data_IF_560583375142
#
_entry.id   IF_560583375142
#
_cell.length_a   1.000
_cell.length_b   1.000
_cell.length_c   1.000
_cell.angle_alpha   90.00
_cell.angle_beta   90.00
_cell.angle_gamma   90.00
#
_symmetry.space_group_name_H-M   'P 1'
#
loop_
_entity.id
_entity.type
_entity.pdbx_description
1 polymer ?
#
# COMPACT_ATOMS: atom_id res chain seq x y z
N UNK A 1 17.14 13.43 -18.43
CA UNK A 1 18.20 14.06 -18.66
C UNK A 1 18.82 13.11 -19.76
N UNK A 2 18.62 11.82 -19.64
CA UNK A 2 19.17 10.84 -21.04
C UNK A 2 18.69 11.49 -22.38
N UNK A 3 17.21 12.01 -22.51
CA UNK A 3 17.37 12.53 -23.54
C UNK A 3 18.36 13.92 -24.30
N UNK A 4 18.73 14.42 -23.56
CA UNK A 4 19.45 15.62 -23.75
C UNK A 4 21.16 14.38 -24.09
N UNK A 5 21.44 14.32 -23.63
CA UNK A 5 23.12 13.73 -23.45
C UNK A 5 22.79 12.40 -24.77
N UNK A 6 21.96 11.84 -24.93
CA UNK A 6 21.39 10.92 -26.01
C UNK A 6 21.23 11.40 -27.71
N UNK A 7 20.60 12.55 -27.30
CA UNK A 7 20.69 13.77 -28.75
C UNK A 7 21.61 14.52 -29.03
N UNK A 8 22.70 14.56 -28.29
CA UNK A 8 23.94 15.34 -27.62
C UNK A 8 24.93 14.62 -28.65
N UNK A 9 25.12 13.21 -27.91
CA UNK A 9 25.67 12.38 -28.43
C UNK A 9 25.54 11.77 -30.12
N UNK A 10 24.79 11.72 -30.31
CA UNK A 10 23.87 11.28 -31.31
C UNK A 10 24.44 12.68 -32.44
N UNK A 11 24.22 13.98 -32.43
CA UNK A 11 24.61 14.54 -32.86
C UNK A 11 26.28 14.67 -33.37
N UNK A 12 26.45 14.73 -31.98
CA UNK A 12 28.12 14.53 -31.93
C UNK A 12 28.86 13.19 -32.97
N UNK A 13 28.18 12.21 -33.00
CA UNK A 13 28.73 11.16 -33.63
C UNK A 13 28.09 11.70 -35.15
N UNK A 14 27.08 11.85 -34.90
CA UNK A 14 26.96 12.44 -37.14
C UNK A 14 27.84 13.42 -37.54
N UNK A 15 28.40 14.54 -36.57
CA UNK A 15 29.33 15.11 -36.67
C UNK A 15 30.57 14.61 -37.39
N UNK A 16 31.12 13.90 -36.21
CA UNK A 16 31.99 12.96 -36.50
C UNK A 16 32.40 12.31 -37.74
N UNK A 17 31.40 11.61 -37.71
CA UNK A 17 31.10 10.39 -39.23
C UNK A 17 31.34 11.02 -40.68
N UNK A 18 30.45 12.73 -40.18
CA UNK A 18 30.35 13.38 -41.55
C UNK A 18 31.59 14.15 -41.75
N UNK A 19 32.65 14.56 -41.11
CA UNK A 19 33.57 15.20 -40.69
C UNK A 19 35.03 14.15 -40.93
N UNK A 20 35.06 12.94 -40.73
CA UNK A 20 36.06 11.67 -40.97
C UNK A 20 35.74 11.27 -42.60
N UNK A 21 34.31 11.63 -43.27
CA UNK A 21 34.34 11.42 -44.77
C UNK A 21 34.78 12.70 -45.59
N UNK A 22 34.39 14.14 -45.20
CA UNK A 22 35.32 15.12 -45.69
C UNK A 22 36.65 15.08 -45.93
N UNK A 23 37.33 14.40 -45.00
CA UNK A 23 38.39 14.78 -44.41
C UNK A 23 39.57 13.81 -45.21
N UNK A 24 39.10 11.97 -45.76
CA UNK A 24 38.96 11.11 -46.39
C UNK A 24 38.93 11.61 -48.22
N UNK A 25 37.74 12.64 -48.38
CA UNK A 25 38.36 13.07 -49.92
C UNK A 25 38.44 14.11 -49.95
N UNK A 26 39.03 14.90 -49.32
CA UNK A 26 39.24 15.96 -49.19
C UNK A 26 41.29 16.40 -48.46
N UNK A 27 41.77 14.93 -48.34
CA UNK A 27 42.89 15.54 -47.41
C UNK A 27 44.24 16.34 -47.04
N UNK A 28 44.22 17.30 -48.59
CA UNK A 28 45.15 18.55 -48.78
C UNK A 28 44.78 20.21 -48.50
N UNK A 29 43.91 20.17 -48.03
CA UNK A 29 43.01 21.35 -47.61
C UNK A 29 43.75 21.88 -46.29
N UNK A 30 44.41 22.10 -45.65
CA UNK A 30 44.82 22.82 -44.00
C UNK A 30 43.98 23.54 -43.62
N UNK A 31 42.81 24.29 -44.34
CA UNK A 31 42.24 25.34 -43.75
C UNK A 31 40.22 23.90 -43.55
N UNK A 32 40.27 23.05 -44.52
CA UNK A 32 39.48 22.69 -44.06
C UNK A 32 39.70 21.41 -42.81
N UNK A 33 40.37 21.28 -42.71
CA UNK A 33 41.57 20.49 -41.26
C UNK A 33 40.96 21.39 -40.40
N UNK A 34 42.00 22.65 -40.31
CA UNK A 34 41.59 23.33 -38.99
C UNK A 34 40.01 24.06 -38.77
N UNK A 35 39.37 23.84 -39.67
CA UNK A 35 37.86 24.14 -39.73
C UNK A 35 37.38 22.95 -39.19
N UNK A 36 37.41 21.57 -39.48
CA UNK A 36 36.62 20.61 -38.71
C UNK A 36 37.46 20.53 -37.74
N UNK A 37 38.28 21.11 -37.05
CA UNK A 37 38.93 20.31 -35.70
C UNK A 37 38.24 21.90 -34.88
N UNK A 38 38.22 22.97 -35.25
CA UNK A 38 37.61 24.14 -34.67
C UNK A 38 35.42 23.73 -34.70
N UNK A 39 35.30 23.35 -35.71
CA UNK A 39 33.75 22.71 -35.82
C UNK A 39 33.64 21.79 -34.73
N UNK A 40 34.73 20.58 -33.77
CA UNK A 40 34.63 19.43 -33.20
C UNK A 40 34.66 19.84 -31.89
N UNK A 41 35.49 20.91 -31.44
CA UNK A 41 35.90 21.42 -30.04
C UNK A 41 34.91 22.47 -29.94
N UNK A 42 33.93 23.51 -30.96
CA UNK A 42 33.13 24.04 -30.62
C UNK A 42 31.56 22.89 -30.64
N UNK A 43 31.63 22.20 -31.03
CA UNK A 43 30.61 21.11 -30.91
C UNK A 43 31.03 20.33 -29.30
N UNK A 44 32.28 20.19 -28.76
CA UNK A 44 32.51 19.32 -27.56
C UNK A 44 32.16 20.38 -26.28
N UNK A 45 32.12 21.93 -26.84
CA UNK A 45 31.98 22.61 -26.09
C UNK A 45 29.95 22.89 -25.49
N UNK A 46 29.56 22.76 -26.87
CA UNK A 46 28.23 22.88 -26.61
C UNK A 46 27.53 21.64 -26.87
N UNK A 47 28.39 20.22 -26.90
CA UNK A 47 27.60 19.46 -26.11
C UNK A 47 27.24 19.05 -25.06
N UNK A 48 28.65 19.92 -24.18
CA UNK A 48 28.35 20.08 -22.63
C UNK A 48 27.40 21.33 -22.11
N UNK A 49 26.79 21.69 -22.77
CA UNK A 49 26.07 22.78 -23.06
C UNK A 49 24.60 22.07 -22.47
N UNK A 50 23.90 22.27 -21.50
CA UNK A 50 22.70 21.70 -20.98
C UNK A 50 21.17 22.36 -21.86
N UNK A 51 21.49 23.30 -22.78
CA UNK A 51 20.46 24.14 -23.56
C UNK A 51 19.90 23.25 -24.45
N UNK A 52 18.52 23.25 -25.11
CA UNK A 52 17.89 22.85 -25.97
C UNK A 52 17.95 23.47 -26.83
N UNK A 53 17.83 24.59 -26.91
CA UNK A 53 17.94 25.27 -27.98
C UNK A 53 19.61 25.49 -28.58
N UNK A 54 20.64 25.08 -27.96
CA UNK A 54 22.22 24.81 -28.35
C UNK A 54 22.34 23.40 -28.67
N UNK A 55 21.65 22.37 -28.54
CA UNK A 55 21.41 21.25 -29.24
C UNK A 55 20.67 21.31 -30.72
N UNK A 56 19.49 21.94 -30.50
CA UNK A 56 18.78 22.10 -32.06
C UNK A 56 19.54 23.16 -32.89
N UNK A 57 20.20 23.55 -32.25
CA UNK A 57 21.34 24.41 -33.52
C UNK A 57 22.49 23.54 -33.98
N UNK A 58 22.83 23.05 -32.69
CA UNK A 58 23.75 21.69 -33.62
C UNK A 58 23.49 20.84 -34.28
N UNK A 59 22.06 20.14 -33.57
CA UNK A 59 21.55 19.21 -35.08
C UNK A 59 21.49 19.48 -36.31
N UNK A 60 20.71 21.14 -36.42
CA UNK A 60 20.50 21.48 -37.85
C UNK A 60 22.42 21.94 -38.08
N UNK A 61 23.37 22.39 -37.82
CA UNK A 61 24.33 22.67 -38.17
C UNK A 61 25.24 20.61 -38.69
N UNK A 62 24.86 19.92 -37.72
CA UNK A 62 25.31 18.85 -37.92
C UNK A 62 24.38 18.28 -39.23
N UNK A 63 23.05 18.42 -39.41
CA UNK A 63 22.33 17.55 -40.75
C UNK A 63 23.11 18.34 -41.76
N UNK A 64 23.41 19.77 -41.87
CA UNK A 64 23.77 20.68 -43.10
C UNK A 64 25.34 20.08 -43.47
N UNK A 65 26.35 19.96 -42.47
CA UNK A 65 27.79 19.08 -43.03
C UNK A 65 27.59 17.69 -43.29
N UNK A 66 26.55 17.21 -42.75
CA UNK A 66 26.60 15.68 -43.23
C UNK A 66 25.85 15.10 -44.53
N UNK A 67 24.88 16.58 -44.81
CA UNK A 67 24.96 16.58 -46.47
C UNK A 67 25.72 16.66 -47.20
N UNK A 68 26.59 17.75 -47.09
CA UNK A 68 27.99 18.32 -47.40
C UNK A 68 28.71 17.07 -47.50
N UNK A 69 28.84 16.65 -46.44
CA UNK A 69 29.45 15.04 -46.96
C UNK A 69 29.30 13.71 -47.57
N UNK A 70 27.89 14.00 -47.82
CA UNK A 70 27.26 12.96 -48.28
C UNK A 70 27.37 13.36 -50.04
N UNK A 71 27.32 14.77 -50.09
CA UNK A 71 27.50 14.99 -51.72
C UNK A 71 29.02 14.82 -52.57
N UNK A 72 29.93 15.06 -51.49
CA UNK A 72 31.46 14.69 -51.43
C UNK A 72 31.40 13.34 -51.63
N UNK A 73 30.90 12.44 -51.10
CA UNK A 73 30.73 11.13 -51.21
C UNK A 73 30.04 10.67 -52.22
N UNK A 74 29.35 10.67 -52.51
CA UNK A 74 27.97 10.76 -53.78
C UNK A 74 29.36 11.39 -54.95
N UNK A 75 29.54 12.45 -55.52
CA UNK A 75 30.79 13.24 -56.06
C UNK A 75 31.61 11.77 -56.12
N UNK A 76 32.32 11.76 -55.27
CA UNK A 76 33.74 10.60 -55.63
C UNK A 76 33.38 9.01 -56.21
N UNK A 77 32.52 8.48 -55.79
CA UNK A 77 31.49 7.05 -56.52
C UNK A 77 30.96 6.75 -57.38
N UNK A 78 29.90 7.94 -57.72
CA UNK A 78 29.54 7.80 -58.96
C UNK A 78 29.05 9.20 -59.72
N UNK A 79 30.28 10.24 -59.85
CA UNK A 79 30.33 11.08 -60.35
C UNK A 79 29.62 12.19 -60.27
N UNK A 80 28.46 13.02 -61.10
CA UNK A 80 28.15 14.36 -61.10
C UNK A 80 26.87 14.32 -60.51
N UNK A 81 26.39 12.75 -61.12
CA UNK A 81 24.48 12.90 -60.55
C UNK A 81 24.71 12.32 -59.63
N UNK A 82 25.42 11.36 -59.01
CA UNK A 82 25.99 11.28 -57.48
C UNK A 82 26.00 12.37 -56.36
N UNK A 83 26.55 13.43 -56.98
CA UNK A 83 26.93 14.26 -56.06
C UNK A 83 25.36 15.19 -55.36
N UNK A 84 24.13 14.51 -56.25
CA UNK A 84 22.43 15.19 -56.20
C UNK A 84 21.65 13.98 -55.82
N UNK A 85 21.87 12.65 -56.46
CA UNK A 85 20.90 11.83 -55.92
C UNK A 85 21.19 11.03 -54.42
N UNK A 86 22.96 10.96 -53.83
CA UNK A 86 23.22 10.61 -52.77
C UNK A 86 22.52 11.38 -51.40
N UNK A 87 23.09 12.65 -51.66
CA UNK A 87 22.39 13.86 -50.55
C UNK A 87 20.90 14.03 -50.40
N UNK A 88 20.04 13.25 -51.97
CA UNK A 88 18.59 13.50 -51.54
C UNK A 88 18.09 12.65 -50.98
N UNK A 89 18.77 11.28 -51.14
CA UNK A 89 18.30 10.05 -50.20
C UNK A 89 18.78 9.94 -48.99
N UNK A 90 19.86 10.37 -48.59
CA UNK A 90 20.14 10.29 -47.05
C UNK A 90 19.73 11.50 -46.59
N UNK A 91 18.50 13.16 -47.22
CA UNK A 91 18.09 13.56 -46.65
C UNK A 91 16.72 12.94 -46.04
N UNK A 92 16.12 11.97 -47.15
CA UNK A 92 15.18 10.99 -46.79
C UNK A 92 14.83 10.40 -45.82
N UNK A 93 16.70 9.80 -45.71
CA UNK A 93 16.83 8.64 -44.47
C UNK A 93 17.06 9.23 -43.48
N UNK A 94 17.18 10.72 -43.24
CA UNK A 94 17.30 11.59 -42.07
C UNK A 94 15.81 12.02 -41.40
N UNK A 95 15.13 12.60 -42.30
CA UNK A 95 13.21 12.28 -42.15
C UNK A 95 12.84 11.45 -41.74
N UNK A 96 13.29 10.44 -42.56
CA UNK A 96 12.86 9.18 -42.24
C UNK A 96 12.97 8.76 -40.31
N UNK A 97 14.55 9.17 -40.38
CA UNK A 97 14.80 8.47 -39.08
C UNK A 97 14.24 9.51 -37.52
N UNK A 98 14.13 10.70 -38.19
CA UNK A 98 13.24 11.60 -37.43
C UNK A 98 12.03 11.58 -36.94
N UNK A 99 10.75 11.21 -38.10
CA UNK A 99 10.16 10.77 -38.33
C UNK A 99 9.74 9.07 -36.98
N UNK A 100 10.66 8.67 -37.51
CA UNK A 100 10.28 7.03 -36.74
C UNK A 100 10.74 7.65 -35.29
N UNK A 101 11.64 8.57 -34.87
CA UNK A 101 11.96 8.69 -33.68
C UNK A 101 10.72 9.74 -33.12
N UNK A 102 10.13 10.34 -33.78
CA UNK A 102 8.61 11.05 -32.78
C UNK A 102 7.74 10.30 -32.68
N UNK A 103 7.47 9.34 -33.09
CA UNK A 103 6.56 8.39 -33.17
C UNK A 103 6.72 7.10 -32.14
N UNK A 104 8.06 6.96 -31.96
CA UNK A 104 8.53 6.12 -30.86
C UNK A 104 9.02 6.43 -29.45
N UNK A 105 9.18 7.76 -29.36
CA UNK A 105 8.97 8.36 -28.10
C UNK A 105 8.37 7.53 -27.15
N UNK A 106 9.27 7.37 -25.97
CA UNK A 106 8.53 6.47 -24.82
C UNK A 106 8.19 7.58 -23.92
N UNK A 107 6.58 7.50 -23.60
CA UNK A 107 6.41 8.32 -22.25
C UNK A 107 6.07 7.54 -21.00
N UNK A 108 6.59 7.91 -19.75
CA UNK A 108 7.10 7.22 -19.48
C UNK A 108 6.06 7.90 -18.00
N UNK A 109 5.02 7.09 -17.79
CA UNK A 109 3.90 7.45 -16.66
C UNK A 109 4.81 7.86 -15.45
N UNK A 110 4.32 9.09 -14.68
CA UNK A 110 5.19 9.38 -13.24
C UNK A 110 5.06 8.12 -12.26
N UNK A 111 3.46 7.22 -12.06
CA UNK A 111 3.43 6.29 -11.25
C UNK A 111 4.00 5.02 -11.74
N UNK A 112 4.80 4.90 -12.08
CA UNK A 112 5.72 3.87 -13.08
C UNK A 112 7.02 4.11 -13.61
N UNK A 113 7.94 2.77 -13.70
CA UNK A 113 8.84 3.02 -14.07
C UNK A 113 9.23 1.54 -14.86
N UNK A 114 9.87 2.10 -16.00
CA UNK A 114 9.93 1.34 -17.25
C UNK A 114 11.30 0.52 -16.83
N UNK A 115 11.43 -0.58 -17.51
CA UNK A 115 12.96 -1.10 -17.37
C UNK A 115 13.42 -1.60 -18.78
N UNK A 116 14.25 -1.28 -19.44
CA UNK A 116 14.88 -1.44 -20.58
C UNK A 116 16.39 -2.13 -20.50
N UNK A 117 16.00 -3.40 -20.96
CA UNK A 117 17.07 -4.16 -21.24
C UNK A 117 18.18 -3.94 -22.44
N UNK A 118 19.42 -4.33 -22.52
CA UNK A 118 20.21 -4.82 -23.59
C UNK A 118 20.00 -6.48 -23.99
N UNK A 119 20.08 -6.47 -24.96
CA UNK A 119 20.35 -8.20 -25.92
C UNK A 119 21.74 -8.24 -25.74
N UNK A 120 22.74 -7.03 -25.58
CA UNK A 120 23.92 -7.86 -26.03
C UNK A 120 25.09 -7.61 -24.80
N UNK A 121 24.45 -6.71 -23.84
CA UNK A 121 25.38 -6.90 -22.64
C UNK A 121 24.60 -7.26 -20.91
N UNK A 122 23.72 -7.49 -21.58
CA UNK A 122 22.55 -8.11 -20.71
C UNK A 122 21.79 -7.02 -19.34
N UNK A 123 22.57 -5.71 -19.69
CA UNK A 123 22.64 -4.65 -18.68
C UNK A 123 20.78 -4.38 -18.50
N UNK A 124 20.34 -4.12 -17.45
CA UNK A 124 19.62 -3.18 -17.06
C UNK A 124 19.27 -2.40 -16.98
N UNK A 125 18.28 -0.89 -17.45
CA UNK A 125 18.35 0.52 -17.09
C UNK A 125 16.93 0.54 -17.05
N UNK A 126 17.38 1.92 -16.49
CA UNK A 126 15.48 2.48 -16.06
C UNK A 126 15.55 3.44 -16.82
N UNK A 127 13.95 3.21 -17.66
CA UNK A 127 13.44 4.60 -18.48
C UNK A 127 13.78 5.82 -18.01
N UNK A 128 14.51 6.64 -18.71
CA UNK A 128 14.34 8.02 -17.45
C UNK A 128 12.96 8.84 -18.14
N UNK A 129 12.02 9.14 -17.12
CA UNK A 129 11.07 10.08 -17.43
C UNK A 129 11.57 11.66 -17.49
N UNK A 130 10.24 12.55 -17.89
CA UNK A 130 8.97 11.55 -18.09
C UNK A 130 8.92 11.20 -19.17
N UNK A 131 9.98 11.55 -20.37
CA UNK A 131 10.15 11.36 -22.18
C UNK A 131 11.47 10.60 -21.83
N UNK A 132 11.46 9.17 -22.55
CA UNK A 132 12.88 8.55 -22.74
C UNK A 132 13.31 8.76 -23.97
N UNK A 133 13.98 8.47 -24.65
CA UNK A 133 14.55 8.23 -25.78
C UNK A 133 14.19 6.86 -26.69
N UNK A 134 13.77 6.79 -27.92
CA UNK A 134 13.22 5.83 -28.26
C UNK A 134 14.01 4.83 -27.94
N UNK A 135 13.36 3.06 -27.62
CA UNK A 135 14.64 1.96 -27.54
C UNK A 135 15.15 1.99 -29.12
N UNK A 136 16.44 1.71 -28.59
CA UNK A 136 17.28 0.91 -29.91
C UNK A 136 17.33 0.14 -30.25
N UNK A 137 16.32 -0.16 -31.91
CA UNK A 137 16.35 -1.15 -32.55
C UNK A 137 17.49 -2.12 -32.75
N UNK A 138 16.97 -4.03 -32.14
CA UNK A 138 17.94 -4.62 -32.48
C UNK A 138 19.24 -4.91 -30.94
N UNK A 139 18.97 -3.53 -30.46
CA UNK A 139 20.18 -3.52 -29.11
C UNK A 139 19.50 -3.29 -27.52
N UNK A 140 18.16 -2.72 -27.70
CA UNK A 140 17.21 -2.93 -26.76
C UNK A 140 16.18 -3.19 -26.60
N UNK A 141 15.23 -3.27 -25.49
CA UNK A 141 14.09 -3.65 -25.18
C UNK A 141 13.04 -3.25 -24.32
N UNK A 142 12.14 -3.31 -24.68
CA UNK A 142 11.24 -3.06 -22.97
C UNK A 142 11.16 -4.39 -22.18
N UNK A 143 12.12 -4.21 -20.83
CA UNK A 143 11.91 -5.94 -20.20
C UNK A 143 10.60 -5.87 -19.30
N UNK A 144 10.40 -4.58 -18.72
CA UNK A 144 9.02 -4.67 -17.81
C UNK A 144 8.44 -3.26 -17.28
N UNK A 145 7.62 -3.11 -16.75
CA UNK A 145 6.72 -1.82 -16.37
C UNK A 145 6.57 -2.17 -15.06
N UNK A 146 6.99 -1.32 -14.17
CA UNK A 146 7.06 -1.96 -12.55
C UNK A 146 5.84 -0.96 -11.91
N UNK A 147 4.88 -0.78 -11.30
CA UNK A 147 4.44 -0.40 -10.38
C UNK A 147 5.20 0.38 -9.21
N UNK A 148 4.81 2.10 -9.03
CA UNK A 148 5.92 2.71 -7.84
C UNK A 148 4.93 3.55 -7.16
N UNK A 149 3.45 3.28 -7.36
CA UNK A 149 2.49 3.86 -6.50
C UNK A 149 2.47 2.74 -5.43
N UNK A 150 1.79 2.94 -4.65
CA UNK A 150 1.26 2.17 -3.01
C UNK A 150 0.42 1.27 -3.18
N UNK A 151 1.07 -0.23 -2.89
CA UNK A 151 0.49 -1.21 -3.28
C UNK A 151 -0.34 -1.57 -1.56
N UNK A 152 -1.49 -2.41 -1.19
CA UNK A 152 -2.04 -2.71 -0.18
C UNK A 152 -1.88 -4.35 -0.46
N UNK A 153 -2.27 -4.69 0.86
CA UNK A 153 -2.47 -6.18 0.68
C UNK A 153 -2.86 -6.70 1.85
N UNK A 154 -4.26 -7.14 2.12
CA UNK A 154 -5.20 -7.43 3.22
C UNK A 154 -5.25 -9.01 3.20
N UNK A 155 -4.63 -9.97 4.16
CA UNK A 155 -4.77 -11.34 4.26
C UNK A 155 -5.13 -11.87 5.73
N UNK A 156 -5.62 -12.59 5.05
CA UNK A 156 -6.20 -13.54 6.40
C UNK A 156 -6.10 -14.92 6.52
N UNK A 157 -4.80 -14.98 7.77
CA UNK A 157 -4.02 -16.06 8.41
C UNK A 157 -5.15 -16.76 9.43
N UNK A 158 -5.62 -18.08 8.79
CA UNK A 158 -6.41 -19.29 9.52
C UNK A 158 -5.77 -20.19 10.31
N UNK A 159 -6.36 -20.29 11.54
CA UNK A 159 -6.06 -21.43 12.31
C UNK A 159 -4.19 -21.25 12.88
N UNK A 160 -3.86 -20.17 13.41
CA UNK A 160 -2.74 -19.68 13.82
C UNK A 160 -2.31 -20.59 15.32
N UNK A 161 -1.08 -21.42 15.50
CA UNK A 161 -0.93 -21.96 17.01
C UNK A 161 -0.02 -20.42 17.63
N UNK A 162 -0.46 -20.97 18.54
CA UNK A 162 -0.17 -19.82 19.97
C UNK A 162 1.01 -20.94 20.57
N UNK A 163 1.95 -20.38 21.36
CA UNK A 163 2.50 -20.92 22.23
C UNK A 163 1.88 -21.10 23.78
N UNK A 164 0.72 -20.43 24.16
CA UNK A 164 -0.43 -20.94 24.98
C UNK A 164 -1.14 -22.94 24.59
N UNK A 165 -1.99 -22.31 25.45
CA UNK A 165 -2.98 -23.85 25.09
C UNK A 165 -4.17 -23.55 23.94
N UNK A 166 -4.22 -22.34 23.94
CA UNK A 166 -5.40 -21.56 22.85
C UNK A 166 -5.00 -21.31 21.51
N UNK A 167 -5.84 -21.79 20.44
CA UNK A 167 -5.43 -21.36 19.35
C UNK A 167 -6.02 -20.49 18.70
N UNK A 168 -5.40 -19.00 17.50
CA UNK A 168 -6.28 -18.43 17.14
C UNK A 168 -6.99 -18.96 16.18
N UNK A 169 -7.96 -18.57 15.93
CA UNK A 169 -9.41 -18.64 14.59
C UNK A 169 -8.78 -18.18 13.29
N UNK A 170 -8.88 -16.62 13.41
CA UNK A 170 -8.44 -15.91 12.14
C UNK A 170 -7.62 -14.68 12.44
N UNK A 171 -6.56 -14.12 11.71
CA UNK A 171 -5.86 -12.95 11.73
C UNK A 171 -6.02 -12.03 10.65
N UNK A 172 -6.62 -10.94 10.48
CA UNK A 172 -6.71 -10.03 9.41
C UNK A 172 -5.76 -9.31 9.20
N UNK A 173 -4.99 -9.39 8.65
CA UNK A 173 -3.53 -8.43 8.06
C UNK A 173 -3.58 -7.38 7.39
N UNK A 174 -3.49 -6.18 7.42
CA UNK A 174 -3.32 -4.80 6.34
C UNK A 174 -2.07 -4.54 6.39
N UNK A 175 -1.24 -4.64 4.96
CA UNK A 175 0.53 -4.15 4.99
C UNK A 175 0.15 -3.23 3.20
N UNK A 176 0.71 -1.65 3.56
CA UNK A 176 0.75 -0.81 2.68
C UNK A 176 2.05 -0.94 2.14
N UNK A 177 3.21 -0.83 1.26
CA UNK A 177 3.98 -1.15 0.85
C UNK A 177 4.19 -0.52 -0.76
N UNK A 178 5.52 0.05 -1.25
CA UNK A 178 5.73 0.21 -2.52
C UNK A 178 7.18 0.25 -3.03
N UNK A 179 7.21 0.09 -4.16
CA UNK A 179 8.54 -0.38 -4.97
C UNK A 179 8.97 0.69 -4.56
N UNK A 180 10.61 0.35 -3.95
CA UNK A 180 11.43 1.33 -3.98
C UNK A 180 12.12 1.21 -4.94
N UNK A 181 12.97 0.05 -4.99
CA UNK A 181 14.52 0.05 -6.01
C UNK A 181 13.40 -1.36 -6.93
N UNK A 182 12.96 -1.28 -8.45
CA UNK A 182 12.25 -1.29 -9.62
C UNK A 182 13.68 -2.68 -9.47
N UNK A 183 14.98 -2.11 -10.04
CA UNK A 183 15.80 -3.11 -10.31
C UNK A 183 15.73 -4.84 -9.32
N UNK A 184 15.75 -4.57 -8.53
CA UNK A 184 16.11 -5.80 -7.30
C UNK A 184 14.74 -6.76 -7.86
N UNK A 185 13.48 -5.98 -8.06
CA UNK A 185 12.37 -6.44 -7.71
C UNK A 185 12.78 -7.81 -9.27
N UNK A 186 13.36 -7.76 -10.19
CA UNK A 186 13.47 -8.65 -11.49
C UNK A 186 14.20 -10.09 -10.76
N UNK A 187 14.90 -9.89 -9.83
CA UNK A 187 15.67 -11.19 -9.43
C UNK A 187 15.33 -11.46 -7.39
N UNK A 188 15.06 -10.52 -6.98
CA UNK A 188 14.72 -11.05 -5.27
C UNK A 188 13.33 -11.33 -4.88
N UNK A 189 12.42 -11.37 -5.84
CA UNK A 189 10.79 -12.34 -5.92
C UNK A 189 11.52 -13.63 -5.61
N UNK A 190 11.35 -14.43 -3.98
CA UNK A 190 11.37 -15.43 -4.53
C UNK A 190 10.48 -16.77 -5.41
N UNK A 191 10.87 -17.65 -5.51
CA UNK A 191 9.63 -18.76 -6.75
C UNK A 191 8.51 -18.55 -7.23
N UNK A 192 9.53 -17.26 -7.97
CA UNK A 192 8.65 -16.87 -8.99
C UNK A 192 8.67 -17.26 -10.30
N UNK A 193 9.06 -18.64 -10.62
CA UNK A 193 8.98 -19.39 -11.94
C UNK A 193 7.91 -20.57 -11.78
N UNK A 194 6.88 -20.37 -10.58
CA UNK A 194 6.04 -21.64 -10.68
C UNK A 194 4.88 -20.23 -10.18
N UNK A 195 4.59 -19.21 -9.65
CA UNK A 195 3.72 -18.20 -9.86
C UNK A 195 4.15 -17.58 -10.80
N UNK A 196 4.87 -17.25 -11.97
CA UNK A 196 4.74 -16.65 -13.43
C UNK A 196 3.94 -17.61 -14.23
N UNK A 197 3.89 -18.87 -13.83
CA UNK A 197 2.84 -19.85 -15.06
C UNK A 197 1.53 -19.50 -14.27
N UNK A 198 1.39 -19.27 -13.05
CA UNK A 198 -0.26 -19.15 -13.03
C UNK A 198 -0.84 -17.73 -13.41
N UNK A 199 0.07 -16.79 -13.16
CA UNK A 199 0.08 -15.09 -13.23
C UNK A 199 -0.63 -15.29 -14.83
N UNK A 200 0.38 -15.40 -15.29
CA UNK A 200 0.60 -15.46 -16.98
C UNK A 200 -0.80 -16.24 -17.72
N UNK A 201 -1.29 -17.35 -17.01
CA UNK A 201 -2.09 -17.91 -17.36
C UNK A 201 -3.45 -17.60 -17.16
N UNK A 202 -3.60 -16.94 -16.01
CA UNK A 202 -4.57 -15.84 -15.48
C UNK A 202 -4.76 -14.92 -16.31
N UNK A 203 -4.08 -14.12 -16.72
CA UNK A 203 -3.49 -13.12 -17.91
C UNK A 203 -4.08 -13.47 -19.66
N UNK A 204 -4.46 -14.84 -20.10
CA UNK A 204 -4.24 -15.12 -21.21
C UNK A 204 -3.20 -14.70 -21.82
N UNK A 205 -2.07 -14.68 -21.53
CA UNK A 205 -0.54 -14.04 -22.16
C UNK A 205 0.78 -14.94 -22.36
N UNK A 206 1.35 -15.22 -22.77
CA UNK A 206 2.41 -15.75 -22.82
C UNK A 206 3.55 -15.16 -21.73
N UNK A 207 4.38 -15.58 -21.05
CA UNK A 207 4.73 -15.11 -19.75
C UNK A 207 5.69 -14.08 -20.43
N UNK A 208 6.47 -13.84 -21.32
CA UNK A 208 7.37 -13.24 -22.04
C UNK A 208 6.46 -11.53 -22.09
N UNK A 209 5.14 -11.69 -22.87
CA UNK A 209 4.37 -10.68 -22.88
C UNK A 209 3.59 -9.85 -21.60
N UNK A 210 3.00 -10.86 -20.80
CA UNK A 210 2.96 -10.61 -19.38
C UNK A 210 3.23 -9.78 -18.49
N UNK A 211 4.71 -9.95 -18.78
CA UNK A 211 5.97 -9.22 -17.70
C UNK A 211 5.71 -7.66 -18.15
N UNK A 212 5.29 -7.53 -19.32
CA UNK A 212 5.50 -6.17 -20.40
C UNK A 212 4.24 -5.20 -19.61
N UNK A 213 3.62 -6.06 -18.68
CA UNK A 213 2.61 -4.77 -18.00
C UNK A 213 2.53 -5.29 -16.94
N UNK A 214 1.71 -4.44 -16.46
CA UNK A 214 2.20 -3.43 -14.84
C UNK A 214 1.32 -4.54 -14.36
N UNK A 215 0.36 -5.07 -14.60
CA UNK A 215 -0.62 -6.30 -13.55
C UNK A 215 0.20 -7.24 -13.48
N UNK A 216 0.90 -7.66 -14.24
CA UNK A 216 1.19 -8.76 -13.84
C UNK A 216 2.12 -8.60 -12.44
N UNK A 217 3.05 -7.67 -12.57
CA UNK A 217 4.24 -7.30 -11.42
C UNK A 217 3.56 -7.32 -10.22
N UNK A 218 2.15 -6.53 -10.09
CA UNK A 218 1.26 -6.17 -9.07
C UNK A 218 0.76 -7.41 -8.49
N UNK A 219 -0.11 -8.59 -9.55
CA UNK A 219 -0.28 -10.13 -9.01
C UNK A 219 1.08 -10.29 -8.48
N UNK A 220 2.10 -10.61 -9.27
CA UNK A 220 3.21 -11.31 -8.26
C UNK A 220 3.84 -10.60 -7.46
N UNK A 221 4.07 -9.32 -6.73
CA UNK A 221 4.63 -8.94 -5.57
C UNK A 221 3.81 -9.28 -4.66
N UNK A 222 2.30 -9.38 -4.92
CA UNK A 222 1.14 -9.05 -4.03
C UNK A 222 0.91 -10.55 -3.50
N UNK A 223 1.04 -11.43 -4.26
CA UNK A 223 0.81 -13.21 -3.76
C UNK A 223 1.99 -13.65 -3.12
N UNK A 224 3.30 -12.94 -3.59
CA UNK A 224 4.67 -12.93 -3.10
C UNK A 224 4.11 -12.26 -1.32
N UNK A 225 3.90 -11.36 -1.27
CA UNK A 225 3.70 -10.44 -0.25
C UNK A 225 2.83 -11.15 0.83
N UNK A 226 1.56 -11.68 0.61
CA UNK A 226 0.79 -12.54 1.13
C UNK A 226 1.30 -13.78 2.04
N UNK A 227 2.20 -14.39 1.04
CA UNK A 227 2.82 -15.94 1.62
C UNK A 227 3.75 -15.64 2.68
N UNK A 228 4.67 -14.55 2.23
CA UNK A 228 5.38 -14.30 3.71
C UNK A 228 5.28 -13.03 4.81
N UNK A 229 3.31 -12.56 4.51
CA UNK A 229 2.60 -11.98 5.88
C UNK A 229 2.28 -13.42 6.76
N UNK A 230 1.71 -13.97 5.55
CA UNK A 230 1.30 -15.46 6.55
C UNK A 230 2.21 -15.83 7.06
N UNK A 231 3.84 -16.14 6.48
CA UNK A 231 4.75 -17.07 7.10
C UNK A 231 5.29 -15.89 8.58
N UNK A 232 5.11 -14.88 8.20
CA UNK A 232 5.67 -13.72 9.50
C UNK A 232 5.00 -13.60 10.76
N UNK A 233 3.44 -13.52 10.54
CA UNK A 233 2.60 -13.41 11.31
C UNK A 233 2.74 -14.81 12.35
N UNK A 234 2.65 -15.80 11.98
CA UNK A 234 2.58 -17.53 12.42
C UNK A 234 4.13 -17.19 13.40
N UNK A 235 4.55 -17.14 12.64
CA UNK A 235 6.66 -16.76 13.15
C UNK A 235 5.97 -16.27 14.79
N UNK A 236 5.58 -15.01 14.32
CA UNK A 236 5.80 -13.91 15.23
C UNK A 236 4.48 -14.38 16.46
N UNK A 237 3.50 -14.84 16.11
CA UNK A 237 2.51 -14.99 17.01
C UNK A 237 2.88 -16.39 18.11
N UNK A 238 3.61 -17.57 16.94
CA UNK A 238 4.10 -18.47 18.02
C UNK A 238 4.96 -18.38 18.77
N UNK A 239 6.26 -17.33 18.27
CA UNK A 239 7.24 -17.20 19.40
C UNK A 239 7.24 -16.25 20.40
N UNK A 240 6.06 -15.08 20.39
CA UNK A 240 5.57 -14.29 21.20
C UNK A 240 5.79 -14.87 22.61
N UNK A 241 6.56 -14.03 23.64
CA UNK A 241 6.74 -14.48 24.87
C UNK A 241 5.24 -14.10 25.66
N UNK A 242 5.15 -12.85 25.36
CA UNK A 242 4.02 -11.33 26.00
C UNK A 242 2.56 -11.90 25.67
N UNK A 243 2.02 -12.35 24.27
CA UNK A 243 0.67 -13.19 23.39
C UNK A 243 0.58 -14.03 23.70
N UNK A 244 0.22 -14.99 24.77
CA UNK A 244 0.28 -16.69 24.77
C UNK A 244 -1.52 -16.92 24.15
N UNK A 245 -2.24 -15.82 24.68
CA UNK A 245 -3.57 -16.07 24.80
C UNK A 245 -4.24 -15.23 23.73
N UNK A 246 -5.70 -16.02 22.98
CA UNK A 246 -6.20 -14.70 21.88
C UNK A 246 -6.40 -13.58 22.00
N UNK A 247 -6.54 -13.09 23.82
CA UNK A 247 -7.13 -11.98 23.96
C UNK A 247 -5.76 -11.03 24.61
N UNK A 248 -5.11 -11.92 24.66
CA UNK A 248 -3.39 -11.25 24.78
C UNK A 248 -3.05 -10.43 23.13
N UNK A 249 -3.08 -11.27 22.63
CA UNK A 249 -3.33 -10.81 21.03
C UNK A 249 -3.85 -9.70 20.67
N UNK A 250 -4.82 -9.28 21.09
CA UNK A 250 -5.94 -8.65 21.11
C UNK A 250 -5.32 -7.07 21.54
N UNK A 251 -5.00 -7.54 22.63
CA UNK A 251 -4.53 -6.68 23.33
C UNK A 251 -3.09 -5.79 23.38
N UNK A 252 -2.58 -6.60 22.58
CA UNK A 252 -1.10 -6.12 21.99
C UNK A 252 -1.08 -5.75 20.81
N UNK A 253 -2.22 -6.36 20.24
CA UNK A 253 -1.98 -5.80 17.93
C UNK A 253 -1.16 -4.95 17.94
N UNK A 254 -1.12 -3.52 18.75
CA UNK A 254 0.01 -2.53 18.17
C UNK A 254 1.52 -3.15 18.11
N UNK A 255 1.79 -4.00 19.39
CA UNK A 255 3.29 -3.82 19.69
C UNK A 255 3.58 -5.24 18.23
N UNK A 256 2.36 -5.97 18.35
CA UNK A 256 2.60 -7.11 17.25
C UNK A 256 2.57 -6.55 16.23
N UNK A 257 1.81 -6.10 15.54
CA UNK A 257 1.81 -5.44 14.56
C UNK A 257 3.65 -4.89 13.77
N UNK A 258 4.00 -3.93 14.65
CA UNK A 258 5.27 -3.51 14.78
C UNK A 258 6.41 -4.41 14.98
N UNK A 259 6.11 -4.86 15.66
CA UNK A 259 7.03 -6.77 15.32
C UNK A 259 7.15 -7.60 14.44
N UNK A 260 5.74 -7.52 13.40
CA UNK A 260 5.45 -7.93 12.06
C UNK A 260 6.36 -7.50 11.73
N UNK A 261 5.73 -5.79 11.37
CA UNK A 261 6.44 -4.36 10.28
C UNK A 261 7.41 -4.81 10.20
N UNK A 262 8.38 -4.80 11.33
CA UNK A 262 9.97 -4.81 11.46
C UNK A 262 10.79 -5.88 10.57
N UNK A 263 10.00 -7.23 10.81
CA UNK A 263 10.46 -8.15 10.60
C UNK A 263 9.95 -8.72 8.92
N UNK A 264 8.95 -7.99 8.56
CA UNK A 264 8.05 -7.92 7.14
C UNK A 264 9.23 -6.51 6.22
N UNK A 265 9.60 -5.96 6.89
CA UNK A 265 10.16 -4.70 6.24
C UNK A 265 11.92 -5.23 5.50
N UNK A 266 12.55 -5.72 7.12
CA UNK A 266 13.42 -6.81 7.08
C UNK A 266 13.41 -7.75 5.61
N UNK A 267 12.40 -8.59 5.66
CA UNK A 267 12.52 -9.82 4.58
C UNK A 267 12.15 -9.06 3.42
N UNK A 268 11.58 -8.13 3.11
CA UNK A 268 10.75 -7.53 1.67
C UNK A 268 11.89 -6.25 1.21
N UNK A 269 12.78 -5.72 1.97
CA UNK A 269 14.04 -5.45 1.60
C UNK A 269 14.71 -6.16 0.87
N UNK A 270 15.09 -7.03 0.59
CA UNK A 270 15.82 -7.57 -0.37
C UNK A 270 14.82 -7.38 -1.87
N UNK A 271 14.15 -7.27 -1.57
CA UNK A 271 13.30 -7.10 -3.23
C UNK A 271 13.19 -5.87 -4.30
N UNK A 272 13.28 -4.91 -3.11
CA UNK A 272 13.71 -3.88 -3.41
C UNK A 272 12.10 -3.07 -3.09
N UNK A 273 11.62 -3.45 -2.12
CA UNK A 273 10.13 -2.85 -1.96
C UNK A 273 10.26 -2.27 -0.35
N UNK A 274 9.65 -1.17 0.07
CA UNK A 274 9.23 -0.72 1.40
C UNK A 274 8.15 -0.89 2.03
N UNK A 275 8.53 -1.39 3.03
CA UNK A 275 6.82 -1.34 4.33
C UNK A 275 6.43 -0.21 4.60
N UNK A 276 5.62 0.35 4.14
CA UNK A 276 4.83 1.61 4.86
C UNK A 276 4.48 1.25 5.98
N UNK A 277 3.65 0.74 6.06
CA UNK A 277 2.88 0.00 7.18
C UNK A 277 2.20 -1.06 7.60
N UNK A 278 1.99 -1.60 8.42
CA UNK A 278 1.61 -2.64 8.68
C UNK A 278 0.03 -2.74 9.98
N UNK A 279 -0.47 -3.38 10.00
CA UNK A 279 -1.77 -3.16 11.07
C UNK A 279 -2.43 -4.93 11.12
N UNK A 280 -2.86 -4.93 12.61
CA UNK A 280 -3.87 -6.14 12.79
C UNK A 280 -5.43 -5.73 12.76
N UNK A 281 -6.06 -5.55 11.69
CA UNK A 281 -7.19 -5.40 11.68
C UNK A 281 -8.10 -5.90 12.58
N UNK A 282 -8.30 -6.90 12.14
CA UNK A 282 -8.77 -7.82 13.32
C UNK A 282 -8.64 -9.37 13.98
N UNK A 283 -8.95 -9.46 14.81
CA UNK A 283 -8.34 -11.06 15.23
C UNK A 283 -9.93 -11.33 15.86
N UNK A 284 -10.22 -12.68 14.89
CA UNK A 284 -11.11 -13.88 15.52
C UNK A 284 -10.80 -15.03 16.36
N UNK A 285 -11.54 -14.91 17.36
CA UNK A 285 -11.19 -16.08 18.37
C UNK A 285 -12.84 -16.37 18.68
N UNK A 286 -12.90 -17.95 19.18
CA UNK A 286 -13.79 -18.55 19.52
C UNK A 286 -14.35 -18.02 21.12
N UNK A 287 -15.34 -17.56 20.88
CA UNK A 287 -15.77 -16.59 22.40
C UNK A 287 -15.89 -17.37 23.71
N UNK A 288 -16.23 -18.66 23.58
CA UNK A 288 -16.28 -19.56 24.64
C UNK A 288 -14.61 -19.71 25.29
N UNK A 289 -13.60 -19.80 24.10
CA UNK A 289 -12.60 -20.02 25.04
C UNK A 289 -12.10 -18.70 25.64
N UNK A 290 -12.70 -17.28 25.01
CA UNK A 290 -12.65 -16.17 25.77
C UNK A 290 -13.01 -16.20 27.30
N UNK A 291 -13.64 -16.59 27.32
CA UNK A 291 -15.22 -16.40 28.82
C UNK A 291 -13.95 -17.33 29.41
N UNK A 292 -13.38 -18.34 28.65
CA UNK A 292 -12.48 -19.58 29.67
C UNK A 292 -11.65 -19.04 30.28
N UNK A 293 -10.86 -17.81 29.68
CA UNK A 293 -9.63 -17.47 29.85
C UNK A 293 -9.62 -16.33 30.84
N UNK A 294 -10.86 -15.72 30.53
CA UNK A 294 -11.04 -13.80 31.61
C UNK A 294 -11.55 -14.71 32.66
N UNK A 295 -12.33 -15.84 33.12
CA UNK A 295 -12.96 -16.13 34.06
C UNK A 295 -12.72 -15.50 35.53
N UNK A 296 -11.44 -14.76 35.95
CA UNK A 296 -11.69 -13.75 36.99
C UNK A 296 -12.51 -12.15 36.89
N UNK A 297 -11.74 -11.93 35.69
CA UNK A 297 -13.00 -10.79 35.13
C UNK A 297 -14.43 -10.76 34.92
N UNK A 298 -14.96 -12.20 34.24
CA UNK A 298 -16.41 -12.53 33.60
C UNK A 298 -16.81 -12.84 35.27
N UNK A 299 -16.19 -13.49 36.49
CA UNK A 299 -16.86 -13.73 37.80
C UNK A 299 -17.08 -12.01 38.54
N UNK A 300 -16.04 -10.79 38.46
CA UNK A 300 -16.24 -9.86 38.46
C UNK A 300 -16.98 -9.12 38.16
N UNK A 301 -17.41 -9.16 37.09
CA UNK A 301 -18.66 -7.96 36.30
C UNK A 301 -19.99 -8.92 36.32
N UNK A 302 -19.85 -10.31 36.46
CA UNK A 302 -21.08 -10.79 36.97
C UNK A 302 -21.54 -10.82 38.30
N UNK A 303 -20.56 -10.72 39.01
CA UNK A 303 -20.86 -10.11 40.82
C UNK A 303 -21.24 -8.43 40.59
N UNK A 304 -20.84 -7.79 39.81
CA UNK A 304 -20.94 -6.70 40.06
C UNK A 304 -22.18 -6.02 39.35
N UNK A 305 -22.85 -6.96 38.32
CA UNK A 305 -24.02 -7.04 37.65
C UNK A 305 -24.72 -7.40 38.72
N UNK A 306 -24.92 -8.20 39.73
CA UNK A 306 -25.48 -9.02 40.78
C UNK A 306 -25.46 -8.08 41.44
N UNK A 307 -24.73 -7.19 42.39
CA UNK A 307 -24.68 -6.21 42.98
C UNK A 307 -25.79 -4.83 42.51
N UNK A 308 -25.12 -4.65 41.08
CA UNK A 308 -26.31 -3.67 40.82
C UNK A 308 -27.63 -3.96 40.92
N UNK A 309 -27.98 -5.28 40.21
CA UNK A 309 -29.39 -5.46 40.26
C UNK A 309 -29.80 -5.48 41.62
N UNK A 310 -28.90 -6.14 42.68
CA UNK A 310 -29.44 -5.96 44.41
C UNK A 310 -29.64 -4.55 44.84
N UNK A 311 -28.80 -3.52 44.57
CA UNK A 311 -28.68 -2.51 44.90
C UNK A 311 -29.93 -1.87 44.34
N UNK A 312 -30.39 -2.07 43.16
CA UNK A 312 -31.51 -1.99 42.84
C UNK A 312 -33.09 -1.94 42.99
N UNK A 313 -32.83 -3.33 43.18
CA UNK A 313 -34.04 -4.00 44.14
C UNK A 313 -34.04 -3.49 45.47
N UNK A 314 -33.28 -3.27 46.21
CA UNK A 314 -32.97 -2.78 47.60
C UNK A 314 -33.77 -1.40 47.81
N UNK A 315 -33.28 -0.55 46.63
CA UNK A 315 -33.44 1.04 46.56
C UNK A 315 -34.87 0.54 45.94
N UNK A 316 -35.77 0.00 45.37
CA UNK A 316 -36.93 -0.21 45.02
C UNK A 316 -37.88 -0.64 46.43
N UNK A 317 -37.62 -1.30 46.90
CA UNK A 317 -37.83 -1.70 48.01
C UNK A 317 -38.27 -0.75 49.16
N UNK A 318 -37.20 -0.26 49.04
CA UNK A 318 -37.01 1.17 50.03
C UNK A 318 -37.76 2.07 49.66
N UNK A 319 -37.99 2.75 48.62
CA UNK A 319 -38.86 3.50 47.81
C UNK A 319 -40.40 3.04 48.25
N UNK A 320 -40.74 2.07 47.68
CA UNK A 320 -42.02 1.49 47.52
C UNK A 320 -42.68 1.41 49.18
N UNK A 321 -42.03 0.54 50.21
CA UNK A 321 -41.61 0.74 51.35
C UNK A 321 -42.63 1.64 51.55
N UNK A 322 -41.66 2.85 51.82
CA UNK A 322 -41.86 4.57 52.33
C UNK A 322 -43.35 4.68 51.84
N UNK A 323 -43.25 4.81 50.51
CA UNK A 323 -44.69 5.19 49.85
C UNK A 323 -45.71 4.41 50.40
N UNK A 324 -45.99 2.75 50.77
CA UNK A 324 -46.79 2.28 50.93
C UNK A 324 -47.04 3.19 52.58
N UNK A 325 -45.71 2.83 53.54
CA UNK A 325 -46.19 3.21 55.03
C UNK A 325 -46.53 4.56 55.05
N UNK A 326 -45.99 6.12 54.13
CA UNK A 326 -46.50 6.95 53.94
C UNK A 326 -48.39 7.41 53.44
N UNK A 327 -48.84 6.81 52.46
CA UNK A 327 -50.48 6.00 52.07
C UNK A 327 -50.96 5.43 53.19
N UNK A 328 -50.51 4.47 54.12
CA UNK A 328 -50.61 3.95 55.29
C UNK A 328 -51.20 4.87 56.54
N UNK A 329 -50.00 5.50 57.16
CA UNK A 329 -50.01 6.43 57.60
C UNK A 329 -51.32 7.76 57.26
N UNK A 330 -51.06 8.31 56.17
CA UNK A 330 -52.99 8.91 55.34
C UNK A 330 -53.78 8.07 55.36
N UNK A 331 -54.13 6.85 55.47
CA UNK A 331 -55.34 6.50 55.75
C UNK A 331 -55.63 5.98 57.17
N UNK A 332 -54.98 5.76 57.99
CA UNK A 332 -54.71 6.01 59.52
C UNK A 332 -55.06 7.36 60.09
N UNK A 333 -54.59 7.89 59.59
CA UNK A 333 -55.05 9.64 60.30
C UNK A 333 -55.99 9.91 59.49
N UNK A 334 -56.81 9.10 58.01
CA UNK A 334 -58.45 9.57 58.03
C UNK A 334 -59.13 8.90 58.79
N UNK A 335 -59.13 7.71 59.08
CA UNK A 335 -59.81 6.83 59.63
C UNK A 335 -59.78 7.16 61.28
N UNK A 336 -58.92 7.73 62.19
CA UNK A 336 -58.92 8.37 63.36
C UNK A 336 -59.73 10.33 63.15
N UNK A 337 -59.53 10.55 61.93
CA UNK A 337 -60.63 11.91 62.00
C UNK A 337 -61.57 11.79 61.44
N UNK A 338 -62.16 10.60 60.71
CA UNK A 338 -63.39 9.88 60.68
C UNK A 338 -64.05 9.76 62.00
N UNK A 339 -63.26 8.57 62.84
CA UNK A 339 -63.58 8.18 64.05
C UNK A 339 -63.98 9.53 64.85
N UNK A 340 -63.15 10.69 65.21
CA UNK A 340 -63.31 11.63 66.05
C UNK A 340 -64.47 12.78 65.23
N UNK A 341 -65.19 13.01 64.24
CA UNK A 341 -66.14 13.98 64.40
C UNK A 341 -67.31 13.02 64.16
N UNK A 342 -67.19 11.49 64.15
CA UNK A 342 -68.49 10.44 64.47
C UNK A 342 -68.62 10.80 66.18
N UNK A 343 -67.83 11.34 66.76
CA UNK A 343 -68.44 11.53 68.10
C UNK A 343 -67.84 10.81 69.74
N UNK A 344 -66.77 9.79 68.44
CA UNK A 344 -66.49 8.87 69.55
C UNK A 344 -65.12 9.31 70.62
N UNK A 345 -64.91 9.28 72.06
CA UNK A 345 -64.04 9.82 73.08
C UNK A 345 -63.15 8.66 72.75
N UNK A 346 -61.79 8.58 72.11
CA UNK A 346 -61.02 7.52 72.05
C UNK A 346 -60.32 8.13 73.31
N UNK A 347 -59.70 7.20 74.18
CA UNK A 347 -58.82 7.26 75.36
C UNK A 347 -57.47 6.89 74.18
N UNK A 348 -56.59 7.42 74.98
CA UNK A 348 -55.10 7.33 74.15
C UNK A 348 -54.23 5.34 74.48
N UNK A 349 -55.17 4.34 75.27
CA UNK A 349 -54.71 3.77 75.35
C UNK A 349 -55.85 2.73 74.35
N UNK A 350 -56.77 2.95 73.91
CA UNK A 350 -57.39 2.58 72.74
C UNK A 350 -57.50 2.85 71.55
N UNK A 351 -56.87 4.06 71.27
CA UNK A 351 -55.94 4.87 69.87
C UNK A 351 -54.68 3.68 69.82
N UNK A 352 -53.87 3.37 70.88
CA UNK A 352 -52.96 2.70 70.51
C UNK A 352 -53.14 1.31 70.06
N UNK A 353 -54.02 0.90 70.77
CA UNK A 353 -54.59 -0.78 70.38
C UNK A 353 -54.76 -0.75 68.97
N UNK A 354 -55.65 0.09 68.44
CA UNK A 354 -55.90 0.59 67.01
C UNK A 354 -55.18 0.37 66.09
N UNK A 355 -54.30 1.16 66.42
CA UNK A 355 -52.90 1.61 65.69
C UNK A 355 -51.82 0.22 65.35
N UNK A 356 -51.68 -0.15 66.87
CA UNK A 356 -50.76 -1.86 66.39
C UNK A 356 -51.87 -2.65 65.85
N UNK A 357 -53.10 -3.00 66.04
CA UNK A 357 -53.83 -3.83 65.01
C UNK A 357 -53.58 -3.52 63.63
N UNK A 358 -54.09 -2.33 63.25
CA UNK A 358 -53.81 -1.62 62.05
C UNK A 358 -52.28 -2.14 61.46
N UNK A 359 -51.37 -2.15 62.18
CA UNK A 359 -50.00 -2.28 62.26
C UNK A 359 -49.93 -4.02 61.79
N UNK A 360 -50.25 -4.60 62.62
CA UNK A 360 -49.87 -6.05 62.44
C UNK A 360 -51.18 -6.87 61.66
N UNK A 361 -52.09 -6.26 61.03
CA UNK A 361 -53.24 -6.48 59.88
C UNK A 361 -52.40 -5.78 59.01
N UNK A 362 -51.64 -4.72 58.43
CA UNK A 362 -51.16 -4.54 57.20
C UNK A 362 -49.68 -5.64 56.77
N UNK A 363 -49.27 -5.91 58.59
CA UNK A 363 -48.09 -6.83 58.17
C UNK A 363 -48.06 -8.26 57.70
N UNK A 364 -48.87 -8.31 58.14
CA UNK A 364 -49.58 -9.96 57.85
C UNK A 364 -50.21 -9.64 56.12
N UNK A 365 -50.97 -8.97 55.51
CA UNK A 365 -51.18 -8.41 54.15
C UNK A 365 -49.75 -8.53 53.21
N UNK A 366 -48.94 -7.85 54.24
CA UNK A 366 -47.46 -8.07 53.34
C UNK A 366 -46.60 -8.87 52.83
N UNK A 367 -46.80 -10.12 54.08
CA UNK A 367 -46.25 -11.43 54.29
C UNK A 367 -47.02 -12.29 53.03
N UNK A 368 -48.57 -12.26 53.30
CA UNK A 368 -49.04 -12.74 51.95
C UNK A 368 -49.03 -12.66 50.57
N UNK A 369 -48.41 -11.74 50.46
CA UNK A 369 -48.33 -11.20 48.76
C UNK A 369 -47.04 -11.45 48.68
N UNK A 370 -46.06 -11.54 49.39
CA UNK A 370 -44.39 -12.14 49.13
C UNK A 370 -44.42 -13.47 48.78
N UNK A 371 -45.27 -14.61 49.42
CA UNK A 371 -45.50 -15.95 48.83
C UNK A 371 -46.09 -16.93 47.78
N UNK A 372 -47.15 -15.45 46.75
CA UNK A 372 -47.48 -15.86 46.69
C UNK A 372 -46.85 -15.53 44.62
N UNK A 373 -45.64 -14.96 44.78
CA UNK A 373 -45.14 -14.70 43.57
C UNK A 373 -43.45 -15.18 43.73
N UNK A 374 -44.13 -16.23 44.43
CA UNK A 374 -42.84 -17.22 44.10
C UNK A 374 -43.08 -18.43 43.62
#
# INVERSE_FOLDING_TARGET
MAIKTVASSAVLGLLFASLVVIYLLIPANGLVLFLSVLIMLVSLIVGQSRRWRDIGAMAIFAALVSLVAAALLGRALFGGVGRIVVPALWAVALLGMFSWTQRHIMRVPPDRRILIGNYYSGGVRLAEGPISPPLTPGVEYKLAEIPMYQLHSDVKVEKLNTRGRHNVDALELHAEYRVRDPQLILSGIPNRSQVEADIAKSMSKPIREARLDVVYWEKLIHRQMEEEMKDIARTVIFNNTTAQNAVEIYNNREALAELMHERLADAVRRWGIDLSAMEIEKVDFNPDIAKGINKAGVREDDTLLEKIKAEREATRIRLTGAAQAEAEAMRVGEMVRALKESGVQLSPESLREIVVDAIHAAAEATIEMNTTRL
#
